data_IF_579038534478
#
_entry.id   IF_579038534478
#
_cell.length_a   1.000
_cell.length_b   1.000
_cell.length_c   1.000
_cell.angle_alpha   90.00
_cell.angle_beta   90.00
_cell.angle_gamma   90.00
#
_symmetry.space_group_name_H-M   'P 1'
#
loop_
_entity.id
_entity.type
_entity.pdbx_description
1 polymer ?
#
# COMPACT_ATOMS: atom_id res chain seq x y z
N UNK A 1 -13.75 13.77 5.09
CA UNK A 1 -13.83 12.45 6.41
C UNK A 1 -12.92 12.34 7.10
N UNK A 2 -13.06 11.44 8.69
CA UNK A 2 -12.02 11.74 9.57
C UNK A 2 -10.59 11.28 8.92
N UNK A 3 -10.20 10.44 7.74
CA UNK A 3 -8.73 10.81 6.85
C UNK A 3 -8.22 12.34 6.85
N UNK A 4 -9.42 13.01 6.24
CA UNK A 4 -8.80 14.47 5.89
C UNK A 4 -7.85 14.95 7.30
N UNK A 5 -8.46 14.94 9.02
CA UNK A 5 -7.82 15.00 9.74
C UNK A 5 -6.76 14.93 9.94
N UNK A 6 -6.41 12.84 9.51
CA UNK A 6 -4.97 12.55 9.27
C UNK A 6 -3.87 13.45 9.05
N UNK A 7 -4.44 13.73 7.64
CA UNK A 7 -3.64 15.14 6.69
C UNK A 7 -3.72 16.58 7.46
N UNK A 8 -4.33 16.72 8.18
CA UNK A 8 -4.60 18.27 8.59
C UNK A 8 -3.89 18.01 10.01
N UNK A 9 -3.66 17.30 10.55
CA UNK A 9 -2.88 17.16 11.76
C UNK A 9 -1.47 16.72 12.45
N UNK A 10 -1.11 16.50 11.00
CA UNK A 10 0.12 16.06 10.30
C UNK A 10 0.94 14.72 11.00
N UNK A 11 -0.05 13.89 11.57
CA UNK A 11 -0.16 12.75 11.43
C UNK A 11 0.55 11.86 9.98
N UNK A 12 0.27 12.36 9.02
CA UNK A 12 0.46 11.56 7.86
C UNK A 12 2.05 11.61 7.41
N UNK A 13 2.52 13.30 7.60
CA UNK A 13 3.52 13.82 7.30
C UNK A 13 4.47 13.14 7.89
N UNK A 14 4.08 12.91 9.38
CA UNK A 14 5.37 12.33 10.68
C UNK A 14 5.43 11.16 10.39
N UNK A 15 4.13 10.37 10.16
CA UNK A 15 4.50 9.04 9.72
C UNK A 15 5.19 8.28 8.81
N UNK A 16 5.10 9.42 7.54
CA UNK A 16 5.69 9.02 6.42
C UNK A 16 7.13 9.66 6.09
N UNK A 17 7.93 10.44 6.99
CA UNK A 17 9.08 10.95 7.78
C UNK A 17 9.75 10.09 8.59
N UNK A 18 9.24 9.53 9.16
CA UNK A 18 9.79 8.48 10.16
C UNK A 18 10.17 7.54 9.93
N UNK A 19 9.28 6.98 8.77
CA UNK A 19 9.64 5.45 7.65
C UNK A 19 10.27 6.02 7.01
N UNK A 20 10.78 7.36 6.49
CA UNK A 20 11.68 7.39 5.44
C UNK A 20 13.28 7.84 6.68
N UNK A 21 13.12 8.06 7.15
CA UNK A 21 13.99 8.37 8.42
C UNK A 21 15.03 7.01 8.79
N UNK A 22 13.82 6.49 8.99
CA UNK A 22 14.04 4.78 9.57
C UNK A 22 15.00 4.39 8.11
N UNK A 23 14.21 4.13 7.47
CA UNK A 23 14.81 3.40 5.86
C UNK A 23 16.11 4.07 5.71
N UNK A 24 16.28 4.96 5.70
CA UNK A 24 17.46 5.56 5.67
C UNK A 24 18.67 5.36 6.49
N UNK A 25 18.14 5.10 7.59
CA UNK A 25 19.44 4.38 8.87
C UNK A 25 19.59 3.00 8.35
N UNK A 26 18.97 2.20 7.76
CA UNK A 26 19.18 0.86 6.99
C UNK A 26 20.47 0.66 6.32
N UNK A 27 20.38 2.07 5.19
CA UNK A 27 21.58 2.04 4.70
C UNK A 27 21.08 1.25 3.21
N UNK A 28 19.96 1.19 2.85
CA UNK A 28 19.88 0.15 1.68
C UNK A 28 19.69 1.05 0.61
N UNK A 29 19.48 0.13 -0.70
CA UNK A 29 19.49 1.22 -2.52
C UNK A 29 17.87 1.60 -2.30
N UNK A 30 17.98 1.82 -3.52
CA UNK A 30 16.29 2.45 -3.41
C UNK A 30 15.71 1.61 -3.78
N UNK A 31 15.96 -0.04 -4.25
CA UNK A 31 15.11 -0.66 -4.28
C UNK A 31 14.35 -1.62 -3.04
N UNK A 32 15.69 -1.76 -1.90
CA UNK A 32 14.97 -2.40 -0.51
C UNK A 32 14.00 -1.23 -0.12
N UNK A 33 14.54 0.08 -0.11
CA UNK A 33 13.84 1.18 0.54
C UNK A 33 12.32 1.36 -0.02
N UNK A 34 12.52 1.00 -1.61
CA UNK A 34 10.93 1.29 -2.25
C UNK A 34 10.12 -0.39 -1.71
N UNK A 35 10.24 -1.21 -1.36
CA UNK A 35 10.22 -2.39 -0.75
C UNK A 35 9.79 -2.57 0.73
N UNK A 36 10.40 -1.81 1.49
CA UNK A 36 9.88 -1.53 2.61
C UNK A 36 8.77 -0.61 2.60
N UNK A 37 8.98 0.34 2.07
CA UNK A 37 8.36 1.74 1.96
C UNK A 37 6.70 1.51 0.94
N UNK A 38 6.34 0.79 0.57
CA UNK A 38 5.25 0.02 -0.42
C UNK A 38 4.83 -1.47 0.21
N UNK A 39 5.63 -1.88 1.53
CA UNK A 39 5.44 -2.76 2.03
C UNK A 39 3.76 -1.82 3.08
N UNK A 40 4.96 -1.11 3.88
CA UNK A 40 4.37 0.04 4.88
C UNK A 40 3.05 0.43 4.39
N UNK A 41 2.99 1.15 3.32
CA UNK A 41 1.91 1.34 2.10
C UNK A 41 0.97 0.45 2.56
N UNK A 42 1.21 -0.55 1.62
CA UNK A 42 -0.54 -1.68 1.49
C UNK A 42 -0.72 -2.22 3.05
N UNK A 43 0.37 -2.28 4.03
CA UNK A 43 -0.42 -3.03 5.18
C UNK A 43 -0.66 -2.16 6.06
N UNK A 44 -0.46 -0.62 6.22
CA UNK A 44 -1.27 0.50 6.51
C UNK A 44 -2.76 0.48 6.15
N UNK A 45 -3.21 -0.10 5.56
CA UNK A 45 -4.31 -0.29 5.46
C UNK A 45 -5.18 -1.25 5.87
N UNK A 46 -4.34 -2.40 6.96
CA UNK A 46 -5.07 -2.61 8.14
C UNK A 46 -5.97 -1.88 9.27
N UNK A 47 -5.48 -0.64 9.36
CA UNK A 47 -5.77 0.49 10.01
C UNK A 47 -7.16 1.31 9.05
N UNK A 48 -7.35 1.48 8.07
CA UNK A 48 -8.54 2.19 7.21
C UNK A 48 -9.94 1.12 6.58
N UNK A 49 -10.94 0.98 6.92
CA UNK A 49 -12.17 1.14 6.57
C UNK A 49 -12.52 1.27 5.40
N UNK A 50 -11.52 1.94 4.56
CA UNK A 50 -11.97 2.68 3.00
C UNK A 50 -10.51 3.03 2.40
N UNK A 51 -10.69 2.24 0.88
CA UNK A 51 -9.46 2.65 0.07
C UNK A 51 -9.30 3.97 0.16
N UNK A 52 -10.55 4.81 -0.43
CA UNK A 52 -10.41 6.38 -1.26
C UNK A 52 -9.74 6.80 0.37
N UNK A 53 -9.89 6.68 1.65
CA UNK A 53 -9.75 7.29 3.14
C UNK A 53 -7.98 7.31 2.73
N UNK A 54 -7.62 5.91 2.69
CA UNK A 54 -6.63 5.40 2.85
C UNK A 54 -5.60 6.09 1.73
N UNK A 55 -6.00 6.14 0.11
CA UNK A 55 -5.11 7.35 -0.89
C UNK A 55 -5.18 8.14 -0.58
N UNK A 56 -6.03 9.18 0.22
CA UNK A 56 -6.31 10.53 0.38
C UNK A 56 -5.30 10.76 1.19
N UNK A 57 -5.00 10.45 2.15
CA UNK A 57 -4.34 10.19 3.03
C UNK A 57 -3.07 10.08 3.27
N UNK A 58 -2.68 8.86 2.43
CA UNK A 58 -0.95 8.38 2.44
C UNK A 58 -0.44 8.39 0.98
N UNK A 59 -1.08 8.14 0.02
CA UNK A 59 -0.48 8.37 -1.20
C UNK A 59 0.56 9.19 -1.24
N UNK A 60 -0.11 10.45 -1.22
CA UNK A 60 1.33 11.71 -1.48
C UNK A 60 2.73 12.13 -0.74
N UNK A 61 1.95 11.30 0.59
CA UNK A 61 3.35 11.46 1.34
C UNK A 61 4.57 10.42 1.26
N UNK A 62 3.64 8.99 1.03
CA UNK A 62 4.81 7.68 0.97
C UNK A 62 5.39 8.23 -0.55
N UNK A 63 4.70 8.55 -1.91
CA UNK A 63 5.29 8.77 -2.97
C UNK A 63 6.30 9.98 -2.82
N UNK A 64 6.09 10.72 -2.17
CA UNK A 64 7.11 11.58 -1.78
C UNK A 64 8.35 11.60 -1.21
N UNK A 65 8.24 10.56 -0.08
CA UNK A 65 9.54 9.75 0.68
C UNK A 65 10.08 9.05 0.00
N UNK A 66 9.64 8.46 -1.25
CA UNK A 66 10.33 6.72 -1.87
C UNK A 66 10.76 7.72 -2.98
N UNK A 67 10.31 8.62 -3.49
CA UNK A 67 11.46 9.74 -4.15
C UNK A 67 12.37 10.70 -3.51
N UNK A 68 12.11 10.49 -2.53
CA UNK A 68 13.58 11.44 -1.60
C UNK A 68 14.39 10.00 -1.15
N UNK A 69 14.22 9.01 -1.36
CA UNK A 69 14.97 7.52 -0.98
C UNK A 69 15.65 7.17 -2.23
N UNK A 70 15.31 7.88 -3.68
CA UNK A 70 15.80 7.63 -4.55
C UNK A 70 15.25 6.48 -5.76
N UNK A 71 13.76 6.30 -5.39
CA UNK A 71 12.76 5.72 -6.13
C UNK A 71 13.04 6.50 -7.33
N UNK A 72 12.80 5.51 -8.41
CA UNK A 72 12.57 6.16 -9.76
C UNK A 72 10.86 6.90 -9.87
N UNK A 73 10.76 7.84 -9.84
CA UNK A 73 9.30 8.47 -9.66
C UNK A 73 8.05 7.62 -10.01
N UNK A 74 8.31 6.93 -12.07
CA UNK A 74 7.16 6.55 -12.41
C UNK A 74 7.01 5.13 -12.29
N UNK A 75 7.90 4.21 -11.60
CA UNK A 75 7.64 3.31 -10.99
C UNK A 75 7.49 3.14 -9.91
N UNK A 76 7.78 4.11 -9.03
CA UNK A 76 6.84 4.40 -7.50
C UNK A 76 5.38 4.38 -7.51
N UNK A 77 5.32 5.36 -8.56
CA UNK A 77 3.39 6.05 -8.78
C UNK A 77 2.92 4.57 -9.48
N UNK A 78 3.39 3.59 -10.14
CA UNK A 78 2.90 2.78 -10.92
C UNK A 78 2.29 1.47 -9.31
N UNK A 79 3.75 1.28 -8.59
CA UNK A 79 3.84 0.31 -7.57
C UNK A 79 2.80 0.83 -6.58
N UNK A 80 2.96 2.06 -5.98
CA UNK A 80 1.75 2.41 -4.82
C UNK A 80 -0.05 2.90 -6.08
N UNK A 81 0.07 2.95 -6.85
CA UNK A 81 -1.12 2.97 -7.47
C UNK A 81 -1.78 1.43 -7.79
N UNK A 82 -1.16 0.71 -8.30
CA UNK A 82 -1.87 -0.34 -8.28
C UNK A 82 -1.70 -1.41 -6.59
N UNK A 83 -0.50 -1.13 -5.94
CA UNK A 83 -1.28 -1.75 -4.43
C UNK A 83 -2.14 -1.01 -3.95
N UNK A 84 -3.18 0.31 -4.00
CA UNK A 84 -4.16 0.49 -4.05
C UNK A 84 -5.11 -0.19 -3.96
N UNK A 85 -5.24 -0.51 -4.97
CA UNK A 85 -6.23 -1.69 -5.67
C UNK A 85 -6.17 -3.36 -4.63
N UNK A 86 -4.90 -3.37 -4.94
CA UNK A 86 -4.47 -5.12 -4.42
C UNK A 86 -4.80 -4.94 -3.06
N UNK A 87 -4.60 -4.00 -1.83
CA UNK A 87 -5.19 -3.77 -0.34
C UNK A 87 -6.08 -4.42 -0.18
N UNK A 88 -7.08 -4.21 -1.21
CA UNK A 88 -8.84 -4.25 -0.76
C UNK A 88 -8.85 -6.08 -0.04
N UNK A 89 -7.93 -7.04 -0.44
CA UNK A 89 -8.12 -8.19 0.03
C UNK A 89 -7.75 -8.61 1.60
N UNK A 90 -6.74 -7.26 2.13
CA UNK A 90 -6.81 -7.42 3.56
C UNK A 90 -7.87 -7.66 4.68
N UNK A 91 -8.77 -6.83 4.38
CA UNK A 91 -9.77 -7.52 5.44
C UNK A 91 -11.36 -7.41 5.37
N UNK A 92 -12.40 -7.82 5.99
CA UNK A 92 -13.57 -7.92 5.84
C UNK A 92 -14.02 -6.55 5.72
N UNK A 93 -13.33 -5.75 5.93
CA UNK A 93 -14.22 -3.79 6.34
C UNK A 93 -13.50 -2.93 5.38
N UNK A 94 -12.09 -3.48 4.58
CA UNK A 94 -11.32 -2.68 4.06
C UNK A 94 -11.92 -1.63 2.82
N UNK A 95 -13.15 -2.49 2.34
CA UNK A 95 -14.16 -1.89 1.13
C UNK A 95 -15.24 -1.65 1.82
N UNK A 96 -16.25 -1.40 0.33
CA UNK A 96 -17.35 -1.24 0.98
C UNK A 96 -18.24 -2.57 0.65
N UNK A 97 -18.13 -3.49 0.08
CA UNK A 97 -18.76 -4.52 -0.46
C UNK A 97 -17.99 -5.62 0.49
N UNK A 98 -16.67 -5.78 0.93
CA UNK A 98 -16.38 -6.87 2.21
C UNK A 98 -17.32 -7.04 3.18
N UNK A 99 -17.74 -6.31 3.94
CA UNK A 99 -18.67 -6.56 4.92
C UNK A 99 -20.01 -7.16 4.49
N UNK A 100 -20.46 -6.63 2.86
CA UNK A 100 -21.51 -7.62 2.47
C UNK A 100 -21.59 -8.91 2.52
N UNK A 101 -20.18 -8.92 1.63
CA UNK A 101 -20.12 -10.38 1.56
C UNK A 101 -19.42 -11.58 2.78
N UNK A 102 -19.11 -10.55 3.51
CA UNK A 102 -18.54 -11.19 4.84
C UNK A 102 -19.60 -11.75 5.70
N UNK A 103 -20.66 -10.84 5.75
CA UNK A 103 -21.80 -10.60 6.57
C UNK A 103 -23.02 -11.95 6.12
N UNK A 104 -22.49 -12.55 4.70
CA UNK A 104 -23.45 -13.84 4.47
C UNK A 104 -23.31 -15.08 4.91
N UNK A 105 -22.44 -15.00 6.25
CA UNK A 105 -21.97 -16.30 6.76
C UNK A 105 -21.23 -17.24 6.34
N UNK A 106 -20.67 -17.54 4.87
CA UNK A 106 -20.11 -18.14 4.30
C UNK A 106 -18.39 -18.37 4.64
N UNK A 107 -18.25 -17.46 4.68
CA UNK A 107 -16.71 -17.72 5.47
C UNK A 107 -16.31 -17.20 7.26
N UNK A 108 -15.55 -17.92 7.71
CA UNK A 108 -15.31 -17.38 8.91
C UNK A 108 -13.91 -16.14 9.03
N UNK A 109 -13.55 -14.93 9.98
CA UNK A 109 -13.02 -14.27 10.01
C UNK A 109 -11.43 -14.82 9.91
N UNK A 110 -11.18 -15.86 10.52
CA UNK A 110 -10.07 -16.71 10.38
C UNK A 110 -9.57 -16.72 8.74
N UNK A 111 -10.85 -17.54 8.27
CA UNK A 111 -10.31 -18.04 6.99
C UNK A 111 -10.11 -16.62 6.03
N UNK A 112 -11.28 -15.66 5.83
CA UNK A 112 -11.11 -14.74 5.40
C UNK A 112 -9.35 -13.63 5.53
N UNK A 113 -9.15 -13.70 6.89
CA UNK A 113 -8.18 -13.06 7.30
C UNK A 113 -6.44 -14.13 6.90
N UNK A 114 -6.53 -15.49 6.97
CA UNK A 114 -5.56 -16.24 6.19
C UNK A 114 -5.58 -15.86 4.39
N UNK A 115 -6.62 -16.35 3.90
CA UNK A 115 -6.73 -16.20 2.62
C UNK A 115 -6.14 -14.65 2.35
N UNK A 116 -6.83 -13.31 2.92
CA UNK A 116 -6.00 -11.78 3.05
C UNK A 116 -4.60 -11.84 3.03
N UNK A 117 -3.84 -12.32 3.94
CA UNK A 117 -2.72 -12.61 4.14
C UNK A 117 -2.12 -13.10 2.79
N UNK A 118 -2.30 -14.75 2.70
CA UNK A 118 -1.54 -15.08 1.68
C UNK A 118 -1.96 -14.45 0.43
N UNK A 119 -2.93 -14.11 -0.09
CA UNK A 119 -3.04 -12.98 -1.41
C UNK A 119 -2.42 -11.83 -1.39
N UNK A 120 -2.26 -11.28 -0.22
CA UNK A 120 -1.26 -9.54 -0.15
C UNK A 120 -0.23 -10.18 -0.91
N UNK A 121 0.53 -11.40 -0.45
CA UNK A 121 2.12 -11.98 -0.85
C UNK A 121 2.00 -11.97 -2.28
N UNK A 122 0.90 -12.99 -2.69
CA UNK A 122 0.88 -13.10 -3.82
C UNK A 122 0.49 -11.95 -5.12
N UNK A 123 -0.39 -11.22 -4.73
CA UNK A 123 -0.80 -10.45 -5.30
C UNK A 123 0.46 -9.16 -5.77
N UNK A 124 1.41 -8.65 -4.57
CA UNK A 124 2.52 -8.37 -4.71
C UNK A 124 3.59 -8.48 -6.15
N UNK A 125 3.77 -10.05 -5.64
CA UNK A 125 5.00 -10.42 -6.57
C UNK A 125 4.17 -10.78 -7.61
N UNK A 126 3.16 -10.81 -8.09
CA UNK A 126 2.44 -10.72 -9.14
C UNK A 126 2.50 -9.19 -9.90
N UNK A 127 2.84 -8.08 -9.44
CA UNK A 127 2.14 -7.02 -9.32
C UNK A 127 4.00 -6.46 -9.61
N UNK A 128 4.79 -7.01 -9.02
CA UNK A 128 6.03 -6.48 -9.22
C UNK A 128 6.75 -7.39 -10.24
N UNK A 129 6.87 -8.96 -10.61
CA UNK A 129 7.08 -9.69 -11.63
C UNK A 129 6.74 -9.27 -13.04
N UNK A 130 5.34 -9.70 -13.26
CA UNK A 130 4.31 -9.35 -14.35
C UNK A 130 4.25 -7.68 -14.59
N UNK A 131 3.89 -7.20 -13.64
CA UNK A 131 3.87 -5.49 -13.64
C UNK A 131 5.35 -4.92 -14.02
N UNK A 132 6.74 -5.52 -13.61
CA UNK A 132 7.83 -4.72 -14.00
C UNK A 132 7.79 -5.18 -15.84
N UNK A 133 7.81 -6.54 -16.10
CA UNK A 133 7.71 -6.75 -17.18
C UNK A 133 6.77 -5.73 -18.05
N UNK A 134 5.68 -5.94 -17.89
CA UNK A 134 4.81 -4.80 -18.36
C UNK A 134 4.56 -3.57 -18.85
N UNK A 135 5.13 -2.82 -17.11
CA UNK A 135 5.37 -1.46 -17.69
C UNK A 135 6.32 -1.04 -18.59
N UNK A 136 8.01 -1.75 -18.39
CA UNK A 136 9.06 -1.86 -19.25
C UNK A 136 8.39 -2.11 -20.83
N UNK A 137 7.76 -3.18 -21.07
CA UNK A 137 7.38 -3.41 -22.71
C UNK A 137 6.71 -2.12 -23.01
N UNK A 138 5.75 -1.57 -22.31
CA UNK A 138 5.14 -0.08 -22.47
C UNK A 138 5.82 1.11 -22.86
N UNK A 139 7.10 1.05 -22.19
CA UNK A 139 8.53 2.02 -21.86
C UNK A 139 7.92 3.13 -21.04
N UNK A 140 7.46 2.78 -20.30
CA UNK A 140 7.44 3.43 -18.96
C UNK A 140 8.50 3.75 -17.86
N UNK A 141 9.29 2.51 -17.84
CA UNK A 141 10.00 2.07 -16.98
C UNK A 141 11.21 1.39 -17.57
#
# INVERSE_FOLDING_TARGET
>A
MMATFLGKLGLIAWFSQSIQTGITGLGLGWVGATVILVGIYFYSHYFFASTTAHITAMFGAFFAAGVALGAPPMLLALLLAFSSSLMMSLTHYGTGTAPIIFGSGYTTLNEWWAAGAILSVVNLLVLVLVGSVWWKLLGYI
#
